data_IF_455749418571
#
_entry.id   IF_455749418571
#
_cell.length_a   1.000
_cell.length_b   1.000
_cell.length_c   1.000
_cell.angle_alpha   90.00
_cell.angle_beta   90.00
_cell.angle_gamma   90.00
#
_symmetry.space_group_name_H-M   'P 1'
#
loop_
_entity.id
_entity.type
_entity.pdbx_description
1 polymer ?
#
# COMPACT_ATOMS: atom_id res chain seq x y z
N UNK A 1 -18.57 -38.48 74.98
CA UNK A 1 -19.85 -38.81 74.27
C UNK A 1 -19.88 -39.47 73.08
N UNK A 2 -19.80 -40.79 72.74
CA UNK A 2 -20.06 -41.02 71.15
C UNK A 2 -19.38 -41.22 70.46
N UNK A 3 -18.29 -41.71 69.57
CA UNK A 3 -17.89 -42.57 68.42
C UNK A 3 -18.93 -43.11 67.95
N UNK A 4 -19.31 -42.99 66.12
CA UNK A 4 -18.36 -43.78 65.66
C UNK A 4 -17.52 -43.66 64.03
N UNK A 5 -16.43 -44.08 63.43
CA UNK A 5 -16.26 -44.89 62.43
C UNK A 5 -16.95 -45.36 61.52
N UNK A 6 -16.22 -44.96 60.13
CA UNK A 6 -15.98 -46.48 59.23
C UNK A 6 -15.07 -46.07 58.78
N UNK A 7 -14.65 -47.58 58.25
CA UNK A 7 -13.40 -48.25 57.23
C UNK A 7 -14.15 -48.73 56.04
N UNK A 8 -13.28 -49.00 55.21
CA UNK A 8 -13.72 -49.17 53.86
C UNK A 8 -12.39 -49.76 53.62
N UNK A 9 -12.26 -51.09 53.20
CA UNK A 9 -11.26 -52.02 52.23
C UNK A 9 -11.42 -52.08 51.15
N UNK A 10 -10.41 -51.92 50.01
CA UNK A 10 -10.37 -52.12 48.65
C UNK A 10 -10.31 -53.74 48.38
N UNK A 11 -11.15 -54.23 47.02
CA UNK A 11 -10.90 -55.42 46.63
C UNK A 11 -10.67 -55.26 44.94
N UNK A 12 -9.61 -56.38 45.33
CA UNK A 12 -8.84 -57.28 44.63
C UNK A 12 -9.11 -56.48 42.66
N UNK A 13 -7.81 -57.07 41.81
CA UNK A 13 -7.58 -56.68 40.57
C UNK A 13 -8.33 -58.11 39.78
N UNK A 14 -8.27 -57.20 38.51
CA UNK A 14 -8.69 -58.39 36.71
C UNK A 14 -7.80 -57.74 36.15
N UNK A 15 -6.75 -58.25 35.22
CA UNK A 15 -6.09 -58.12 34.22
C UNK A 15 -6.26 -58.96 33.33
N UNK A 16 -7.43 -58.73 32.11
CA UNK A 16 -7.00 -59.55 30.93
C UNK A 16 -6.31 -59.01 30.25
N UNK A 17 -5.99 -59.08 29.20
CA UNK A 17 -5.45 -58.59 27.72
C UNK A 17 -6.55 -57.90 26.52
N UNK A 18 -5.96 -56.73 26.25
CA UNK A 18 -6.93 -56.09 25.44
C UNK A 18 -6.78 -56.70 24.11
N UNK A 19 -7.99 -57.48 23.72
CA UNK A 19 -8.14 -57.48 22.22
C UNK A 19 -7.75 -56.68 21.15
N UNK A 20 -6.11 -57.24 20.39
CA UNK A 20 -5.53 -55.99 19.69
C UNK A 20 -6.25 -55.73 18.22
N UNK A 21 -7.04 -56.24 18.04
CA UNK A 21 -8.17 -55.50 16.71
C UNK A 21 -9.31 -54.26 17.23
N UNK A 22 -9.67 -54.80 18.36
CA UNK A 22 -10.60 -53.99 19.08
C UNK A 22 -9.62 -52.55 19.29
N UNK A 23 -8.72 -52.75 19.63
CA UNK A 23 -7.02 -51.91 20.36
C UNK A 23 -7.27 -50.88 18.86
N UNK A 24 -6.62 -51.51 17.91
CA UNK A 24 -6.78 -51.07 16.36
C UNK A 24 -8.20 -49.72 16.18
N UNK A 25 -8.80 -50.42 16.11
CA UNK A 25 -10.17 -49.70 15.63
C UNK A 25 -10.10 -48.60 16.38
N UNK A 26 -10.32 -48.55 18.03
CA UNK A 26 -10.26 -47.41 19.29
C UNK A 26 -9.03 -46.91 18.88
N UNK A 27 -8.32 -46.85 18.56
CA UNK A 27 -6.86 -45.94 18.39
C UNK A 27 -7.07 -45.06 17.12
N UNK A 28 -7.45 -45.82 15.97
CA UNK A 28 -7.43 -45.04 14.86
C UNK A 28 -8.99 -44.54 14.74
N UNK A 29 -10.07 -44.69 15.50
CA UNK A 29 -11.32 -43.68 15.77
C UNK A 29 -10.86 -42.50 16.81
N UNK A 30 -9.98 -42.95 17.70
CA UNK A 30 -9.58 -41.98 18.38
C UNK A 30 -8.46 -40.80 17.58
N UNK A 31 -7.89 -41.71 17.13
CA UNK A 31 -6.78 -40.42 16.39
C UNK A 31 -7.72 -39.63 15.17
N UNK A 32 -8.70 -40.21 14.33
CA UNK A 32 -9.60 -39.40 13.52
C UNK A 32 -10.56 -37.86 14.25
N UNK A 33 -11.16 -39.11 15.35
CA UNK A 33 -11.81 -37.57 16.37
C UNK A 33 -10.65 -36.57 16.89
N UNK A 34 -9.35 -37.13 17.63
CA UNK A 34 -8.53 -35.91 17.90
C UNK A 34 -8.11 -35.11 16.31
N UNK A 35 -7.92 -35.30 15.22
CA UNK A 35 -7.55 -34.95 14.18
C UNK A 35 -8.85 -33.61 13.82
N UNK A 36 -10.12 -34.52 14.00
CA UNK A 36 -11.62 -33.54 13.62
C UNK A 36 -11.54 -32.25 14.28
N UNK A 37 -11.25 -33.08 16.23
CA UNK A 37 -11.02 -31.91 17.00
C UNK A 37 -9.98 -30.98 16.97
N UNK A 38 -8.48 -31.18 16.43
CA UNK A 38 -7.67 -30.16 15.81
C UNK A 38 -8.31 -29.35 14.95
N UNK A 39 -8.75 -29.67 13.92
CA UNK A 39 -9.18 -29.06 12.79
C UNK A 39 -10.26 -28.16 13.13
N UNK A 40 -11.60 -28.41 14.27
CA UNK A 40 -12.84 -27.81 14.79
C UNK A 40 -12.25 -26.58 15.93
N UNK A 41 -11.38 -27.14 16.32
CA UNK A 41 -11.12 -26.31 17.54
C UNK A 41 -9.62 -26.35 18.02
N UNK A 42 -8.76 -25.51 17.55
CA UNK A 42 -7.17 -25.46 18.37
C UNK A 42 -7.27 -25.02 19.94
N UNK A 43 -7.58 -25.64 20.82
CA UNK A 43 -7.05 -25.06 22.10
C UNK A 43 -6.04 -25.06 22.22
N UNK A 44 -5.15 -23.83 22.66
CA UNK A 44 -3.81 -23.65 22.87
C UNK A 44 -4.23 -24.04 24.30
N UNK A 45 -3.21 -24.52 25.71
CA UNK A 45 -2.96 -23.36 26.00
C UNK A 45 -1.99 -22.71 26.11
N UNK A 46 -2.04 -21.27 27.29
CA UNK A 46 -1.76 -19.89 26.93
C UNK A 46 -0.12 -20.31 27.64
N UNK A 47 0.87 -20.69 26.38
CA UNK A 47 2.11 -20.12 26.30
C UNK A 47 1.59 -18.57 26.01
N UNK A 48 2.07 -17.67 26.51
CA UNK A 48 1.60 -16.27 25.70
C UNK A 48 3.03 -15.89 25.09
N UNK A 49 2.42 -16.33 23.51
CA UNK A 49 3.38 -16.75 22.05
C UNK A 49 4.65 -15.08 22.64
N UNK A 50 5.69 -15.46 22.10
CA UNK A 50 6.50 -14.85 22.32
C UNK A 50 6.49 -13.89 20.86
N UNK A 51 6.66 -12.52 20.85
CA UNK A 51 5.96 -11.36 19.97
C UNK A 51 6.19 -11.98 18.78
N UNK A 52 7.75 -12.58 18.39
CA UNK A 52 7.76 -13.19 17.08
C UNK A 52 6.73 -14.47 16.63
N UNK A 53 6.63 -15.06 17.35
CA UNK A 53 5.27 -16.31 17.31
C UNK A 53 4.59 -15.48 17.07
N UNK A 54 3.63 -14.59 17.45
CA UNK A 54 2.56 -13.38 16.93
C UNK A 54 2.60 -13.30 16.04
N UNK A 55 3.60 -12.77 15.27
CA UNK A 55 3.91 -11.69 13.93
C UNK A 55 4.23 -13.02 12.80
N UNK A 56 4.52 -14.38 13.32
CA UNK A 56 4.62 -15.14 12.44
C UNK A 56 3.20 -15.80 11.99
N UNK A 57 2.57 -15.82 13.28
CA UNK A 57 0.64 -16.25 13.19
C UNK A 57 0.07 -15.46 11.83
N UNK A 58 0.24 -13.91 12.34
CA UNK A 58 -0.02 -12.74 11.51
C UNK A 58 0.32 -13.40 9.92
N UNK A 59 2.04 -13.10 9.75
CA UNK A 59 2.14 -13.45 8.67
C UNK A 59 2.15 -14.58 8.00
N UNK A 60 1.40 -15.49 8.62
CA UNK A 60 0.69 -16.99 7.87
C UNK A 60 -0.67 -16.88 7.71
N UNK A 61 -1.22 -15.65 8.11
CA UNK A 61 -2.68 -16.19 7.93
C UNK A 61 -2.97 -15.03 6.64
N UNK A 62 -2.19 -13.69 6.41
CA UNK A 62 -1.73 -12.95 5.17
C UNK A 62 -1.61 -13.61 4.14
N UNK A 63 -0.69 -14.92 4.18
CA UNK A 63 -0.42 -15.48 3.04
C UNK A 63 -1.21 -16.59 2.43
N UNK A 64 -2.27 -17.00 3.50
CA UNK A 64 -3.13 -17.79 3.37
C UNK A 64 -4.24 -17.31 2.03
N UNK A 65 -4.52 -15.48 2.77
CA UNK A 65 -5.08 -14.88 2.50
C UNK A 65 -4.97 -13.93 1.17
N UNK A 66 -3.26 -14.26 0.78
CA UNK A 66 -3.01 -13.41 -0.31
C UNK A 66 -3.55 -13.57 -2.05
N UNK A 67 -4.36 -14.89 -1.61
CA UNK A 67 -4.36 -15.24 -3.50
C UNK A 67 -5.95 -15.11 -3.63
N UNK A 68 -6.92 -15.09 -3.05
CA UNK A 68 -8.02 -14.94 -2.44
C UNK A 68 -8.38 -12.98 -2.67
N UNK A 69 -7.27 -12.67 -2.15
CA UNK A 69 -7.41 -11.28 -1.92
C UNK A 69 -6.91 -10.45 -3.23
N UNK A 70 -5.81 -11.11 -4.05
CA UNK A 70 -5.76 -10.61 -5.06
C UNK A 70 -6.34 -10.32 -6.50
N UNK A 71 -7.11 -11.67 -6.32
CA UNK A 71 -7.84 -11.56 -7.56
C UNK A 71 -8.79 -10.93 -7.02
N UNK A 72 -9.69 -10.79 -5.81
CA UNK A 72 -10.86 -9.48 -5.36
C UNK A 72 -10.24 -8.09 -5.82
N UNK A 73 -8.94 -7.81 -6.09
CA UNK A 73 -8.38 -6.79 -6.08
C UNK A 73 -7.93 -6.64 -7.37
N UNK A 74 -7.92 -7.39 -8.28
CA UNK A 74 -8.26 -7.27 -9.53
C UNK A 74 -9.25 -7.08 -9.86
N UNK A 75 -10.74 -7.97 -9.95
CA UNK A 75 -11.71 -7.50 -10.21
C UNK A 75 -12.24 -6.21 -9.87
N UNK A 76 -11.80 -5.60 -8.60
CA UNK A 76 -12.28 -4.08 -8.04
C UNK A 76 -11.33 -3.00 -9.19
N UNK A 77 -10.03 -3.70 -9.87
CA UNK A 77 -9.21 -2.71 -10.32
C UNK A 77 -9.69 -2.68 -11.92
N UNK A 78 -10.31 -3.91 -12.17
CA UNK A 78 -11.09 -3.78 -13.65
C UNK A 78 -12.39 -2.77 -13.51
N UNK A 79 -13.36 -3.32 -12.90
CA UNK A 79 -14.28 -2.97 -12.67
C UNK A 79 -14.40 -0.89 -12.45
N UNK A 80 -13.19 -0.59 -12.09
CA UNK A 80 -12.88 1.02 -11.94
C UNK A 80 -12.10 1.54 -13.49
N UNK A 81 -11.31 0.78 -14.01
CA UNK A 81 -10.51 1.07 -15.26
C UNK A 81 -10.85 0.42 -16.65
N UNK A 82 -11.45 -0.25 -16.28
CA UNK A 82 -11.51 -1.04 -18.30
C UNK A 82 -12.13 -0.10 -19.09
N UNK A 83 -13.25 1.03 -19.11
CA UNK A 83 -13.76 2.20 -19.18
C UNK A 83 -12.24 3.16 -19.86
N UNK A 84 -11.50 3.34 -18.74
CA UNK A 84 -10.15 4.36 -19.27
C UNK A 84 -9.53 3.76 -20.11
N UNK A 85 -9.74 2.04 -19.91
CA UNK A 85 -8.31 1.44 -20.86
C UNK A 85 -8.67 1.78 -22.26
N UNK A 86 -10.20 1.73 -22.80
CA UNK A 86 -10.73 1.99 -23.70
C UNK A 86 -10.49 3.36 -24.33
N UNK A 87 -10.59 4.28 -23.74
CA UNK A 87 -10.81 5.67 -23.34
C UNK A 87 -9.64 6.27 -24.03
N UNK A 88 -8.75 6.01 -23.26
CA UNK A 88 -7.02 6.30 -23.08
C UNK A 88 -6.43 5.44 -24.39
N UNK A 89 -7.03 4.20 -25.14
CA UNK A 89 -6.58 3.39 -26.52
C UNK A 89 -5.33 3.09 -25.68
N UNK A 90 -5.27 2.73 -24.49
CA UNK A 90 -4.05 1.71 -24.01
C UNK A 90 -4.56 0.10 -24.50
N UNK A 91 -3.03 -0.38 -24.95
CA UNK A 91 -3.34 -1.51 -25.26
C UNK A 91 -3.36 -2.71 -24.62
N UNK A 92 -4.77 -3.42 -24.62
CA UNK A 92 -4.73 -4.24 -23.28
C UNK A 92 -3.55 -5.28 -23.28
N UNK A 93 -2.75 -5.80 -24.65
CA UNK A 93 -1.51 -6.56 -24.20
C UNK A 93 -0.36 -6.03 -23.29
N UNK A 94 -0.77 -5.07 -23.24
CA UNK A 94 0.48 -3.81 -22.21
C UNK A 94 0.02 -4.47 -21.03
N UNK A 95 -1.33 -4.51 -20.57
CA UNK A 95 -1.67 -4.93 -19.03
C UNK A 95 -1.94 -6.35 -18.84
N UNK A 96 -0.58 -7.02 -18.68
CA UNK A 96 -0.82 -8.64 -18.26
C UNK A 96 -0.81 -8.89 -16.83
N UNK A 97 -2.26 -9.36 -16.45
CA UNK A 97 -2.78 -9.80 -15.15
C UNK A 97 -1.85 -10.79 -14.45
N UNK A 98 -1.23 -11.46 -15.24
CA UNK A 98 -0.56 -12.65 -14.64
C UNK A 98 0.95 -12.29 -13.99
N UNK A 99 1.74 -11.38 -15.02
CA UNK A 99 3.10 -10.63 -14.85
C UNK A 99 2.48 -9.97 -13.64
N UNK A 100 1.74 -8.94 -13.37
CA UNK A 100 1.27 -8.11 -11.84
C UNK A 100 0.68 -8.51 -11.06
N UNK A 101 0.33 -10.06 -10.99
CA UNK A 101 0.04 -10.96 -10.14
C UNK A 101 1.24 -11.57 -9.27
N UNK A 102 1.59 -11.92 -10.46
CA UNK A 102 3.32 -12.22 -10.22
C UNK A 102 4.34 -11.53 -8.92
N UNK A 103 3.76 -10.23 -9.22
CA UNK A 103 4.87 -9.13 -8.53
C UNK A 103 4.09 -8.75 -7.47
N UNK A 104 2.97 -8.87 -7.46
CA UNK A 104 2.18 -8.60 -5.86
C UNK A 104 2.26 -9.77 -5.14
N UNK A 105 2.54 -10.87 -5.42
CA UNK A 105 2.74 -12.01 -4.77
C UNK A 105 4.17 -11.85 -3.79
N UNK A 106 4.91 -11.80 -5.29
CA UNK A 106 6.62 -11.37 -4.82
C UNK A 106 6.58 -10.49 -3.78
N UNK A 107 5.84 -9.05 -3.56
CA UNK A 107 6.32 -7.74 -2.87
C UNK A 107 5.57 -8.12 -1.56
N UNK A 108 4.47 -8.27 -1.27
CA UNK A 108 3.43 -8.81 -0.55
C UNK A 108 4.45 -9.95 0.41
N UNK A 109 4.61 -10.79 -0.21
CA UNK A 109 5.48 -11.85 1.22
C UNK A 109 6.76 -11.29 1.63
N UNK A 110 7.43 -10.55 0.99
CA UNK A 110 8.35 -10.01 1.08
C UNK A 110 7.56 -8.81 2.56
N UNK A 111 6.98 -8.52 2.63
CA UNK A 111 6.62 -7.64 3.82
C UNK A 111 6.26 -8.57 4.56
N UNK A 112 5.57 -9.33 4.40
CA UNK A 112 4.69 -10.60 5.54
C UNK A 112 6.22 -11.33 5.81
N UNK A 113 7.24 -11.85 5.32
CA UNK A 113 8.60 -12.34 6.32
C UNK A 113 9.00 -11.21 6.73
N UNK A 114 9.38 -9.95 6.06
CA UNK A 114 9.76 -8.55 6.61
C UNK A 114 9.22 -8.49 8.31
N UNK A 115 7.77 -8.55 8.21
CA UNK A 115 7.10 -8.24 9.85
C UNK A 115 7.30 -9.43 10.46
N UNK A 116 7.04 -10.45 10.03
CA UNK A 116 7.73 -11.94 10.90
C UNK A 116 8.52 -11.92 11.24
N UNK A 117 10.16 -11.44 10.91
CA UNK A 117 11.08 -11.33 11.52
C UNK A 117 11.74 -10.17 12.53
N UNK A 118 10.89 -8.85 12.56
CA UNK A 118 10.54 -7.82 13.22
C UNK A 118 11.77 -7.14 12.24
N UNK A 119 11.40 -6.82 11.02
CA UNK A 119 12.58 -5.88 10.48
C UNK A 119 11.44 -4.86 10.29
N UNK A 120 11.85 -3.14 10.53
CA UNK A 120 10.94 -2.22 10.67
C UNK A 120 10.52 -1.92 9.82
N UNK A 121 9.44 -1.35 9.21
CA UNK A 121 8.79 -0.73 8.22
C UNK A 121 9.80 0.09 7.12
N UNK A 122 10.47 1.36 8.16
CA UNK A 122 11.80 2.01 7.33
C UNK A 122 12.83 1.40 6.46
N UNK A 123 12.82 0.36 7.61
CA UNK A 123 14.49 -0.76 6.69
C UNK A 123 13.69 -2.01 5.93
N UNK A 124 12.51 -1.84 5.94
CA UNK A 124 11.66 -2.78 4.67
C UNK A 124 11.68 -1.71 3.53
N UNK A 125 11.12 -0.91 3.45
CA UNK A 125 11.23 0.57 2.81
C UNK A 125 12.26 0.69 2.38
N UNK A 126 13.25 0.96 2.93
CA UNK A 126 14.65 0.42 2.11
C UNK A 126 15.09 -0.40 1.03
N UNK A 127 14.94 -1.98 1.51
CA UNK A 127 15.75 -3.14 1.09
C UNK A 127 14.83 -3.09 -0.02
N UNK A 128 12.80 -2.69 -0.29
CA UNK A 128 12.17 -3.46 -0.99
C UNK A 128 11.91 -2.27 -2.02
N UNK A 129 12.57 -1.31 -1.86
CA UNK A 129 12.90 0.11 -3.08
C UNK A 129 13.20 -0.22 -4.49
N UNK A 130 14.41 -0.97 -4.27
CA UNK A 130 14.79 -1.35 -5.80
C UNK A 130 14.15 -2.19 -6.24
N UNK A 131 13.14 -2.92 -6.00
CA UNK A 131 12.43 -4.06 -6.38
C UNK A 131 11.13 -3.79 -6.96
N UNK A 132 10.60 -2.53 -6.19
CA UNK A 132 9.66 -1.73 -6.43
C UNK A 132 9.64 -1.10 -7.30
N UNK A 133 10.83 -0.12 -7.39
CA UNK A 133 10.96 0.62 -8.78
C UNK A 133 11.63 -0.20 -9.82
N UNK A 134 11.80 -1.58 -9.90
CA UNK A 134 12.02 -2.35 -11.16
C UNK A 134 10.54 -2.97 -11.71
N UNK A 135 9.83 -2.68 -10.77
CA UNK A 135 8.23 -3.64 -11.10
C UNK A 135 7.60 -2.03 -11.79
N UNK A 136 7.82 -0.81 -10.89
CA UNK A 136 7.12 0.49 -11.82
C UNK A 136 7.89 0.39 -13.02
N UNK A 137 9.22 0.20 -13.13
CA UNK A 137 9.87 0.90 -14.61
C UNK A 137 9.40 -0.52 -15.91
N UNK A 138 9.46 -1.85 -15.54
CA UNK A 138 8.63 -2.96 -16.25
C UNK A 138 7.33 -2.13 -16.60
N UNK A 139 6.52 -2.19 -15.93
CA UNK A 139 5.50 -1.66 -16.23
C UNK A 139 4.73 -0.21 -17.49
N UNK A 140 5.66 0.84 -17.06
CA UNK A 140 6.16 1.70 -17.37
C UNK A 140 6.77 2.08 -18.90
N UNK A 141 7.18 0.78 -18.98
CA UNK A 141 8.67 1.19 -20.36
C UNK A 141 7.72 1.13 -21.63
N UNK A 142 6.69 0.68 -21.60
CA UNK A 142 5.91 0.89 -22.90
C UNK A 142 4.63 1.89 -22.93
N UNK A 143 4.05 2.24 -22.10
CA UNK A 143 2.85 2.84 -21.82
C UNK A 143 2.71 3.23 -20.17
N UNK A 144 3.67 4.27 -19.85
CA UNK A 144 3.19 4.79 -18.33
C UNK A 144 2.06 4.89 -17.64
N UNK A 145 0.80 5.02 -18.30
CA UNK A 145 -0.62 5.07 -17.96
C UNK A 145 -0.99 3.56 -17.09
N UNK A 146 -0.30 2.56 -17.78
CA UNK A 146 -0.13 0.58 -16.81
C UNK A 146 0.13 1.10 -15.50
N UNK A 147 0.82 1.85 -15.25
CA UNK A 147 0.93 1.95 -13.48
C UNK A 147 -0.03 2.43 -12.75
N UNK A 148 -1.38 2.48 -13.43
CA UNK A 148 -2.44 2.84 -12.93
C UNK A 148 -3.82 1.73 -12.25
N UNK A 149 -2.91 0.64 -13.44
CA UNK A 149 -3.86 -0.71 -13.23
C UNK A 149 -2.95 -1.29 -11.94
N UNK A 150 -1.27 -1.36 -11.96
CA UNK A 150 -0.61 -1.77 -11.33
C UNK A 150 -0.23 -1.22 -9.55
N UNK A 151 -0.72 0.28 -9.82
CA UNK A 151 -0.84 0.67 -8.50
C UNK A 151 -1.97 0.23 -8.02
N UNK A 152 -3.38 0.46 -8.29
CA UNK A 152 -4.86 -0.11 -8.22
C UNK A 152 -4.48 -1.37 -7.15
N UNK A 153 -3.99 -2.22 -8.23
CA UNK A 153 -3.78 -3.83 -7.58
C UNK A 153 -3.04 -3.56 -6.64
N UNK A 154 -2.28 -3.18 -6.72
CA UNK A 154 -1.54 -3.51 -4.86
C UNK A 154 -2.03 -2.31 -4.13
N UNK A 155 -2.70 -1.57 -4.12
CA UNK A 155 -3.42 -0.60 -3.24
C UNK A 155 -4.76 -1.52 -2.47
N UNK A 156 -5.32 -2.30 -3.56
CA UNK A 156 -6.74 -3.14 -2.76
C UNK A 156 -6.58 -4.52 -2.38
N UNK A 157 -5.26 -5.04 -2.86
CA UNK A 157 -4.83 -6.39 -1.72
C UNK A 157 -4.29 -5.69 -0.90
N UNK A 158 -3.38 -4.41 -0.77
CA UNK A 158 -3.41 -4.40 0.88
C UNK A 158 -4.57 -3.88 1.58
N UNK A 159 -5.64 -3.14 1.24
CA UNK A 159 -6.77 -3.04 1.82
C UNK A 159 -7.31 -4.25 2.17
N UNK A 160 -7.64 -5.13 1.51
CA UNK A 160 -8.42 -6.59 1.69
C UNK A 160 -7.39 -7.39 2.82
N UNK A 161 -6.23 -7.34 2.39
CA UNK A 161 -5.32 -7.88 3.54
C UNK A 161 -5.63 -7.27 4.42
N UNK A 162 -5.23 -6.21 5.06
CA UNK A 162 -5.45 -5.29 6.47
C UNK A 162 -6.95 -5.49 7.21
N UNK A 163 -7.72 -5.83 6.13
CA UNK A 163 -9.27 -6.03 6.17
C UNK A 163 -9.47 -7.36 7.06
N UNK A 164 -8.50 -8.41 7.30
CA UNK A 164 -8.14 -9.66 7.47
C UNK A 164 -7.83 -9.77 8.79
N UNK A 165 -7.49 -8.27 9.16
CA UNK A 165 -6.78 -8.68 10.50
C UNK A 165 -7.23 -7.36 11.57
N UNK A 166 -7.30 -7.49 12.52
CA UNK A 166 -7.57 -7.24 14.60
C UNK A 166 -7.04 -6.09 14.15
N UNK A 167 -7.58 -5.19 14.57
CA UNK A 167 -7.19 -3.60 14.84
C UNK A 167 -6.08 -3.13 15.46
N UNK A 168 -5.56 -4.07 16.20
CA UNK A 168 -3.87 -3.73 16.75
C UNK A 168 -3.38 -4.10 15.47
N UNK A 169 -3.07 -5.11 14.94
CA UNK A 169 -2.54 -5.44 13.99
C UNK A 169 -2.46 -5.14 12.53
N UNK A 170 -3.24 -4.36 12.47
CA UNK A 170 -3.85 -3.34 11.44
C UNK A 170 -2.66 -1.95 11.20
N UNK A 171 -2.76 -1.42 12.49
CA UNK A 171 -1.53 -0.45 12.73
C UNK A 171 -0.54 -0.79 12.67
N UNK A 172 0.22 -1.98 13.27
CA UNK A 172 1.70 -2.15 12.64
C UNK A 172 1.92 -2.50 11.20
N UNK A 173 0.77 -3.23 10.90
CA UNK A 173 0.94 -3.62 9.39
C UNK A 173 0.85 -2.38 7.91
N UNK A 174 0.20 -0.98 8.39
CA UNK A 174 -0.22 -0.39 7.31
C UNK A 174 1.04 0.52 7.34
N UNK A 175 1.72 0.51 8.03
CA UNK A 175 3.53 1.27 7.18
C UNK A 175 4.10 0.41 6.24
N UNK A 176 3.94 -1.11 6.68
CA UNK A 176 4.98 -1.87 5.81
C UNK A 176 3.89 -1.69 4.05
N UNK A 177 2.48 -1.66 4.37
CA UNK A 177 2.00 -2.06 3.02
C UNK A 177 1.58 0.20 2.15
N UNK A 178 1.74 0.78 3.24
CA UNK A 178 1.98 2.32 2.89
C UNK A 178 3.06 2.75 2.30
N UNK A 179 4.40 1.47 2.10
CA UNK A 179 5.81 1.89 1.91
C UNK A 179 5.84 0.84 0.23
N UNK A 180 5.14 -0.16 0.10
CA UNK A 180 4.69 -0.48 -0.90
C UNK A 180 3.63 0.05 -1.74
N UNK A 181 3.08 1.02 -1.24
CA UNK A 181 1.52 1.97 -2.71
C UNK A 181 2.76 3.34 -2.57
N UNK A 182 3.66 4.00 -1.81
CA UNK A 182 4.03 4.84 -2.22
C UNK A 182 4.93 4.57 -3.30
N UNK A 183 5.84 3.60 -3.04
CA UNK A 183 7.14 3.16 -4.15
C UNK A 183 6.53 2.83 -5.61
N UNK A 184 5.51 2.76 -5.87
CA UNK A 184 4.70 1.77 -6.99
C UNK A 184 3.54 3.58 -7.56
N UNK A 185 3.13 4.12 -6.53
CA UNK A 185 2.26 5.26 -6.93
C UNK A 185 3.26 6.59 -7.06
N UNK A 186 4.45 6.51 -7.12
CA UNK A 186 5.45 7.92 -6.73
C UNK A 186 6.36 7.31 -7.91
N UNK A 187 7.58 8.11 -8.71
CA UNK A 187 8.96 7.04 -9.25
C UNK A 187 10.09 8.04 -8.37
N UNK A 188 9.78 6.85 -7.42
CA UNK A 188 10.98 7.53 -6.12
C UNK A 188 11.90 7.17 -6.32
N UNK A 189 11.91 5.70 -6.98
CA UNK A 189 13.29 5.04 -7.25
C UNK A 189 14.35 6.14 -8.73
N UNK A 190 13.12 6.92 -9.45
CA UNK A 190 13.93 7.15 -10.57
C UNK A 190 14.20 8.40 -9.65
N UNK A 191 13.64 9.67 -8.98
CA UNK A 191 14.08 10.29 -8.19
C UNK A 191 15.48 10.16 -7.37
N UNK A 192 16.32 8.94 -7.01
CA UNK A 192 17.05 8.37 -6.39
C UNK A 192 18.19 8.50 -7.07
N UNK A 193 18.21 7.66 -8.45
CA UNK A 193 18.74 7.15 -9.53
C UNK A 193 19.33 8.83 -10.30
N UNK A 194 18.25 10.02 -10.47
CA UNK A 194 18.59 11.28 -10.82
C UNK A 194 19.41 11.88 -10.17
N UNK A 195 19.03 11.86 -8.55
CA UNK A 195 20.04 12.00 -7.58
C UNK A 195 21.13 12.25 -7.28
N UNK A 196 21.52 10.69 -7.37
CA UNK A 196 22.93 9.81 -7.19
C UNK A 196 23.67 10.52 -8.51
N UNK A 197 23.63 10.70 -9.98
CA UNK A 197 23.88 11.61 -10.66
C UNK A 197 24.43 13.19 -10.68
N UNK A 198 24.33 13.38 -9.56
CA UNK A 198 24.39 14.89 -8.91
C UNK A 198 25.75 15.24 -8.07
N UNK A 199 26.95 15.94 -8.39
CA UNK A 199 27.59 16.38 -7.22
C UNK A 199 27.17 16.91 -6.16
N UNK A 200 28.02 16.57 -4.87
CA UNK A 200 27.39 17.32 -3.24
C UNK A 200 27.42 18.64 -4.05
N UNK A 201 26.35 19.27 -3.28
CA UNK A 201 26.00 21.02 -3.76
C UNK A 201 25.20 21.44 -4.60
N UNK A 202 25.28 20.73 -5.44
CA UNK A 202 24.46 21.12 -6.76
C UNK A 202 23.38 21.94 -6.43
N UNK A 203 22.42 22.47 -7.31
CA UNK A 203 21.62 23.58 -6.88
C UNK A 203 20.53 22.77 -6.88
N UNK A 204 20.38 21.86 -8.37
CA UNK A 204 19.59 21.05 -8.01
C UNK A 204 18.92 19.50 -7.16
N UNK A 205 19.97 18.77 -6.43
CA UNK A 205 20.08 18.14 -5.86
C UNK A 205 19.61 18.90 -4.31
N UNK A 206 20.39 19.92 -3.25
CA UNK A 206 20.06 20.90 -2.64
C UNK A 206 19.01 20.95 -2.33
N UNK A 207 17.99 21.66 -3.31
CA UNK A 207 16.68 21.72 -3.62
C UNK A 207 15.94 20.60 -3.24
N UNK A 208 16.19 19.25 -3.80
CA UNK A 208 15.31 18.21 -3.17
C UNK A 208 15.31 18.05 -1.75
N UNK A 209 17.17 17.84 -1.24
CA UNK A 209 17.57 17.43 0.13
C UNK A 209 17.04 18.74 1.14
N UNK A 210 16.61 20.07 0.60
CA UNK A 210 15.99 20.34 1.64
C UNK A 210 13.60 20.21 1.58
N UNK A 211 13.44 19.93 0.26
CA UNK A 211 12.17 19.40 0.22
C UNK A 211 11.69 17.80 0.63
N UNK A 212 12.71 16.95 0.87
CA UNK A 212 12.48 15.76 1.04
C UNK A 212 12.15 15.18 2.12
N UNK A 213 12.42 16.04 3.46
CA UNK A 213 12.36 15.89 4.75
C UNK A 213 11.14 16.74 5.11
N UNK A 214 10.49 17.73 4.59
CA UNK A 214 9.64 18.47 4.68
C UNK A 214 8.27 17.95 3.51
N UNK A 215 8.30 17.23 3.30
CA UNK A 215 7.43 16.44 2.13
C UNK A 215 5.71 16.32 2.76
N UNK A 216 6.18 15.41 3.06
CA UNK A 216 4.78 15.23 4.45
C UNK A 216 4.05 16.17 4.88
N UNK A 217 4.47 16.56 5.36
CA UNK A 217 4.15 18.26 6.62
C UNK A 217 3.43 19.03 5.35
N UNK A 218 3.78 19.18 4.48
CA UNK A 218 4.14 20.43 3.29
C UNK A 218 2.51 19.68 3.25
N UNK A 219 2.21 18.11 2.52
CA UNK A 219 1.33 17.82 2.04
C UNK A 219 0.01 17.81 2.59
N UNK A 220 0.54 17.73 4.04
CA UNK A 220 -0.94 17.48 4.64
C UNK A 220 -1.64 19.09 5.39
N UNK A 221 -0.50 20.26 5.09
CA UNK A 221 -0.47 21.32 5.32
C UNK A 221 -1.80 22.23 3.97
N UNK A 222 -1.10 21.67 2.81
CA UNK A 222 -2.18 21.49 1.68
C UNK A 222 -3.37 20.75 1.57
N UNK A 223 -3.33 19.84 2.17
CA UNK A 223 -4.63 18.91 2.18
C UNK A 223 -5.61 19.62 3.60
N UNK A 224 -5.54 19.91 4.59
CA UNK A 224 -5.75 20.73 5.50
C UNK A 224 -6.57 21.97 4.87
N UNK A 225 -5.55 22.51 3.72
CA UNK A 225 -6.51 23.85 2.92
C UNK A 225 -7.53 23.39 2.10
N UNK A 226 -7.14 22.80 1.14
CA UNK A 226 -7.63 21.92 0.17
C UNK A 226 -9.35 21.26 1.03
N UNK A 227 -9.29 20.56 1.86
CA UNK A 227 -10.33 20.24 3.07
C UNK A 227 -11.18 21.34 3.13
N UNK A 228 -10.96 22.77 4.10
CA UNK A 228 -11.28 23.78 4.03
C UNK A 228 -11.76 24.79 2.99
N UNK A 229 -11.67 24.73 1.81
CA UNK A 229 -11.59 24.91 0.55
C UNK A 229 -13.27 24.72 0.19
N UNK A 230 -13.31 23.34 0.51
CA UNK A 230 -14.24 22.64 -0.68
C UNK A 230 -14.88 21.66 0.44
N UNK A 231 -15.46 22.26 1.47
CA UNK A 231 -15.59 21.10 2.43
C UNK A 231 -17.12 20.16 2.23
N UNK A 232 -17.97 20.18 0.98
CA UNK A 232 -19.03 19.34 0.36
C UNK A 232 -18.75 18.49 -0.76
N UNK A 233 -17.26 18.71 -1.09
CA UNK A 233 -17.03 17.80 -1.86
C UNK A 233 -16.91 16.39 -1.43
N UNK A 234 -17.44 15.77 -2.61
CA UNK A 234 -17.71 13.85 -2.54
C UNK A 234 -16.76 12.90 -3.43
N UNK A 235 -15.97 12.89 -3.29
CA UNK A 235 -15.04 11.65 -4.19
C UNK A 235 -15.60 10.54 -3.66
N UNK A 236 -15.05 9.56 -4.79
CA UNK A 236 -15.87 8.12 -4.70
C UNK A 236 -15.82 7.39 -4.06
N UNK A 237 -14.69 7.63 -2.81
CA UNK A 237 -14.49 6.60 -1.14
C UNK A 237 -14.88 7.54 -0.40
N UNK A 238 -15.76 8.86 -0.37
CA UNK A 238 -16.57 9.79 0.59
C UNK A 238 -15.92 11.35 0.74
N UNK A 239 -16.40 11.77 1.83
CA UNK A 239 -16.18 13.26 1.95
C UNK A 239 -14.43 13.64 1.99
N UNK A 240 -13.92 14.70 1.48
CA UNK A 240 -12.81 15.26 1.52
C UNK A 240 -12.34 15.33 3.13
N UNK A 241 -13.12 15.12 4.42
CA UNK A 241 -12.36 15.15 5.46
C UNK A 241 -12.62 14.11 6.04
N UNK A 242 -12.93 12.97 5.59
CA UNK A 242 -13.29 11.32 5.72
C UNK A 242 -11.31 10.73 5.89
N UNK A 243 -10.90 9.87 6.97
CA UNK A 243 -9.65 9.46 7.19
C UNK A 243 -9.24 8.73 5.89
N UNK A 244 -9.87 8.48 5.07
CA UNK A 244 -9.32 7.67 3.83
C UNK A 244 -9.00 8.50 2.54
N UNK A 245 -10.28 9.42 2.36
CA UNK A 245 -9.97 10.51 1.42
C UNK A 245 -8.87 11.28 2.03
N UNK A 246 -8.59 11.64 3.10
CA UNK A 246 -7.50 12.61 3.55
C UNK A 246 -6.41 12.25 3.34
N UNK A 247 -5.98 10.70 3.58
CA UNK A 247 -5.06 9.88 3.08
C UNK A 247 -4.65 9.64 1.62
N UNK A 248 -5.63 9.85 1.12
CA UNK A 248 -5.37 9.06 -0.53
C UNK A 248 -4.90 11.00 -0.70
N UNK A 249 -5.54 12.10 -0.66
CA UNK A 249 -5.03 13.26 -0.90
C UNK A 249 -3.54 13.82 -0.41
N UNK A 250 -3.50 13.23 0.83
CA UNK A 250 -1.76 13.44 1.83
C UNK A 250 -1.23 12.63 0.29
N UNK A 251 -1.22 11.56 -0.22
CA UNK A 251 -0.52 10.71 -1.11
C UNK A 251 -0.46 11.34 -2.50
N UNK A 252 -1.68 12.07 -2.86
CA UNK A 252 -1.68 12.63 -4.29
C UNK A 252 -0.62 14.05 -4.03
N UNK A 253 -0.77 14.78 -3.32
CA UNK A 253 0.23 15.68 -2.76
C UNK A 253 1.72 15.75 -2.93
N UNK A 254 2.10 14.32 -2.09
CA UNK A 254 3.13 13.77 -1.87
C UNK A 254 4.05 12.96 -3.87
N UNK A 255 2.97 12.67 -4.25
CA UNK A 255 3.24 12.60 -5.50
C UNK A 255 3.37 13.70 -6.68
N UNK A 256 2.60 14.78 -6.15
CA UNK A 256 2.85 15.98 -7.26
C UNK A 256 4.26 16.60 -6.95
N UNK A 257 4.79 16.35 -5.64
CA UNK A 257 5.70 16.91 -5.25
C UNK A 257 7.31 15.85 -5.91
N UNK A 258 7.17 14.65 -5.63
CA UNK A 258 8.04 13.83 -6.46
C UNK A 258 7.90 14.09 -7.82
N UNK A 259 7.39 14.27 -8.72
CA UNK A 259 7.52 14.54 -10.02
C UNK A 259 7.82 15.60 -9.93
N UNK A 260 8.13 16.90 -9.81
CA UNK A 260 8.56 18.05 -9.28
C UNK A 260 9.93 17.51 -9.48
N UNK A 261 10.44 16.67 -7.94
CA UNK A 261 11.85 16.89 -8.17
C UNK A 261 11.98 16.21 -8.93
N UNK A 262 11.76 14.95 -9.47
CA UNK A 262 12.43 14.49 -10.69
C UNK A 262 12.13 15.51 -11.99
N UNK A 263 11.72 16.04 -11.83
CA UNK A 263 11.44 17.26 -13.28
C UNK A 263 13.01 18.01 -12.52
N UNK A 264 13.24 18.45 -11.61
CA UNK A 264 14.14 19.17 -11.56
C UNK A 264 15.82 18.32 -11.40
N UNK A 265 15.66 17.23 -10.78
CA UNK A 265 16.90 16.02 -10.74
C UNK A 265 17.18 15.63 -12.78
N UNK A 266 16.47 15.66 -13.57
CA UNK A 266 16.37 15.33 -14.98
C UNK A 266 16.09 16.45 -16.12
N UNK A 267 16.29 18.22 -15.26
CA UNK A 267 16.20 19.19 -15.85
C UNK A 267 15.33 18.91 -17.27
N UNK A 268 13.69 18.14 -16.87
CA UNK A 268 12.83 18.09 -18.04
C UNK A 268 11.66 18.08 -17.52
N UNK A 269 10.47 18.29 -18.21
CA UNK A 269 8.98 18.08 -17.82
C UNK A 269 8.62 17.12 -18.57
N UNK A 270 9.03 16.13 -18.71
CA UNK A 270 8.45 14.90 -19.88
C UNK A 270 8.19 14.15 -18.68
N UNK A 271 8.48 13.87 -17.51
CA UNK A 271 8.10 12.58 -16.80
C UNK A 271 6.40 13.49 -16.13
N UNK A 272 6.05 14.42 -16.09
CA UNK A 272 4.96 14.72 -15.93
C UNK A 272 3.64 14.50 -17.21
N UNK A 273 4.49 15.04 -18.29
CA UNK A 273 3.65 15.38 -19.65
C UNK A 273 3.17 13.52 -20.09
N UNK A 274 3.96 13.04 -19.59
CA UNK A 274 4.39 11.64 -20.59
C UNK A 274 3.57 10.03 -19.36
N UNK A 275 3.43 10.73 -17.98
CA UNK A 275 3.26 10.27 -16.84
C UNK A 275 1.99 10.34 -15.81
N UNK A 276 2.42 11.79 -14.97
CA UNK A 276 1.21 11.91 -14.15
C UNK A 276 0.05 12.58 -14.71
N UNK A 277 0.44 13.53 -15.66
CA UNK A 277 -0.60 14.02 -16.50
C UNK A 277 -2.00 13.14 -17.38
N UNK A 278 -1.47 12.35 -17.48
CA UNK A 278 -2.34 11.88 -18.44
C UNK A 278 -2.85 9.94 -17.21
N UNK A 279 -1.79 9.67 -15.99
CA UNK A 279 -2.80 8.91 -14.93
C UNK A 279 -3.77 10.00 -14.47
N UNK A 280 -3.66 10.92 -14.34
CA UNK A 280 -4.56 11.80 -13.09
C UNK A 280 -5.86 11.99 -14.20
N UNK A 281 -6.15 12.53 -15.30
CA UNK A 281 -6.55 12.06 -16.70
C UNK A 281 -7.29 11.28 -16.97
N UNK A 282 -6.79 9.72 -16.36
CA UNK A 282 -7.32 8.29 -16.22
C UNK A 282 -8.28 8.60 -15.12
N UNK A 283 -7.63 8.72 -14.04
CA UNK A 283 -7.40 8.52 -12.55
C UNK A 283 -8.60 8.92 -11.78
N UNK A 284 -8.76 10.46 -12.05
CA UNK A 284 -9.68 11.65 -10.98
C UNK A 284 -10.69 11.78 -11.51
N UNK A 285 -11.46 11.73 -12.90
CA UNK A 285 -12.98 11.63 -13.13
C UNK A 285 -13.42 10.17 -12.72
N UNK A 286 -12.86 9.33 -12.84
CA UNK A 286 -12.88 7.71 -11.71
C UNK A 286 -13.10 7.92 -10.53
N UNK A 287 -12.67 8.50 -9.77
CA UNK A 287 -12.51 8.55 -8.34
C UNK A 287 -13.74 10.31 -7.64
N UNK A 288 -14.18 10.92 -8.96
CA UNK A 288 -14.86 11.84 -8.79
C UNK A 288 -14.60 12.93 -7.97
N UNK A 289 -12.66 13.34 -8.30
CA UNK A 289 -12.22 14.12 -8.26
C UNK A 289 -12.46 15.42 -8.91
N UNK A 290 -12.99 16.23 -9.12
CA UNK A 290 -12.92 18.03 -9.89
C UNK A 290 -11.77 18.50 -9.83
N UNK A 291 -11.59 18.94 -10.97
CA UNK A 291 -9.81 19.75 -11.25
C UNK A 291 -10.27 21.04 -10.93
N UNK A 292 -10.57 21.85 -10.32
CA UNK A 292 -10.84 23.00 -9.53
C UNK A 292 -9.80 22.58 -7.99
N UNK A 293 -9.96 21.51 -8.21
CA UNK A 293 -9.21 20.86 -6.54
C UNK A 293 -8.32 20.32 -6.56
N UNK A 294 -7.75 19.71 -7.80
CA UNK A 294 -6.43 19.89 -7.90
C UNK A 294 -5.46 20.74 -8.26
N UNK A 295 -6.44 22.46 -8.92
CA UNK A 295 -5.72 23.59 -9.37
C UNK A 295 -5.40 24.09 -7.67
N UNK A 296 -6.10 24.28 -7.55
CA UNK A 296 -5.67 24.71 -6.19
C UNK A 296 -5.06 24.06 -5.07
N UNK A 297 -5.07 22.74 -5.39
CA UNK A 297 -3.70 22.19 -4.91
C UNK A 297 -2.44 22.36 -5.06
N UNK A 298 -2.38 22.41 -6.50
CA UNK A 298 -1.14 23.05 -7.50
C UNK A 298 -0.27 24.54 -6.59
N UNK A 299 -1.53 25.41 -6.40
CA UNK A 299 -1.35 26.68 -6.13
C UNK A 299 -0.88 26.58 -4.82
N UNK A 300 -1.39 25.49 -3.51
CA UNK A 300 -1.00 25.66 -2.28
C UNK A 300 0.72 25.06 -2.26
N UNK A 301 0.83 23.99 -3.06
CA UNK A 301 2.27 23.49 -3.38
C UNK A 301 2.91 24.54 -3.81
N UNK A 302 2.83 25.38 -4.73
CA UNK A 302 3.53 26.13 -5.00
C UNK A 302 4.10 27.68 -3.82
N UNK A 303 2.94 28.19 -3.19
CA UNK A 303 3.30 28.74 -2.14
C UNK A 303 4.24 28.07 -0.76
N UNK A 304 4.13 27.26 -0.99
CA UNK A 304 4.71 25.67 0.54
C UNK A 304 6.02 26.22 0.03
N UNK A 305 6.55 25.83 -1.50
CA UNK A 305 7.71 25.59 -2.09
C UNK A 305 8.36 27.26 -2.02
N UNK A 306 7.75 28.09 -2.44
CA UNK A 306 8.35 29.49 -2.07
C UNK A 306 8.34 30.15 -0.71
N UNK A 307 7.58 29.22 0.68
CA UNK A 307 8.33 29.29 2.06
C UNK A 307 9.17 28.57 1.89
N UNK A 308 9.49 27.65 1.76
CA UNK A 308 10.40 26.87 2.40
C UNK A 308 11.66 26.66 1.52
N UNK A 309 11.52 27.17 0.14
CA UNK A 309 13.46 27.55 -0.42
C UNK A 309 14.02 28.92 -0.67
N UNK A 310 15.08 28.70 -0.67
CA UNK A 310 15.72 30.23 -0.79
C UNK A 310 15.22 30.90 -2.41
N UNK A 311 15.41 32.06 -3.05
CA UNK A 311 14.74 32.28 -3.95
C UNK A 311 15.12 31.85 -5.54
N UNK A 312 16.55 31.49 -5.85
CA UNK A 312 17.35 31.09 -6.67
C UNK A 312 16.65 29.43 -6.83
N UNK A 313 16.64 28.92 -5.89
CA UNK A 313 16.11 27.31 -5.15
C UNK A 313 14.67 27.53 -5.73
N UNK A 314 13.94 27.80 -4.91
CA UNK A 314 12.38 28.46 -6.08
C UNK A 314 12.24 28.83 -7.39
N UNK A 315 13.06 29.78 -7.73
CA UNK A 315 12.85 29.91 -9.28
C UNK A 315 13.46 28.73 -10.00
N UNK A 316 13.59 27.91 -9.37
CA UNK A 316 14.89 27.12 -10.51
C UNK A 316 13.08 25.68 -10.32
N UNK A 317 12.67 25.58 -9.34
CA UNK A 317 11.49 24.54 -8.68
C UNK A 317 10.52 25.49 -9.84
N UNK A 318 10.00 26.74 -9.64
CA UNK A 318 8.86 27.21 -11.04
C UNK A 318 9.20 27.34 -12.36
N UNK A 319 10.44 26.75 -13.07
CA UNK A 319 10.41 26.33 -14.26
C UNK A 319 9.79 24.98 -14.21
N UNK A 320 9.59 24.42 -13.78
CA UNK A 320 8.70 23.18 -13.94
C UNK A 320 6.99 23.03 -13.33
N UNK A 321 7.11 23.96 -11.99
CA UNK A 321 5.88 24.33 -11.40
C UNK A 321 4.43 24.93 -12.58
N UNK A 322 5.54 26.04 -13.17
CA UNK A 322 4.37 27.16 -13.94
C UNK A 322 3.76 26.22 -15.38
N UNK A 323 4.70 25.44 -16.02
CA UNK A 323 4.30 24.24 -17.15
C UNK A 323 3.31 23.11 -16.59
N UNK A 324 3.27 22.73 -15.35
CA UNK A 324 2.36 21.86 -14.82
C UNK A 324 1.16 22.26 -14.07
N UNK A 325 0.92 23.91 -13.41
CA UNK A 325 -0.06 24.78 -13.09
C UNK A 325 -0.68 25.13 -15.13
N UNK A 326 0.14 24.93 -15.72
CA UNK A 326 -0.49 25.38 -17.66
C UNK A 326 -1.07 23.95 -17.66
N UNK A 327 -0.60 22.90 -17.55
CA UNK A 327 -1.47 21.42 -18.44
C UNK A 327 -2.63 21.01 -17.04
N UNK A 328 -2.71 21.67 -16.11
CA UNK A 328 -4.12 21.57 -15.32
C UNK A 328 -4.94 22.54 -15.40
N UNK A 329 -4.35 23.65 -15.97
CA UNK A 329 -5.32 24.78 -16.17
C UNK A 329 -6.96 24.69 -16.49
N UNK A 330 -8.20 25.40 -16.56
CA UNK A 330 -8.90 25.38 -16.71
C UNK A 330 -9.17 25.36 -18.56
N UNK A 331 -8.67 25.71 -19.14
CA UNK A 331 -8.29 26.05 -20.56
C UNK A 331 -8.14 24.59 -21.42
N UNK A 332 -7.24 23.83 -20.86
CA UNK A 332 -7.28 22.26 -20.97
C UNK A 332 -8.02 21.72 -21.03
N UNK A 333 -8.75 22.01 -19.82
CA UNK A 333 -10.15 20.91 -19.55
C UNK A 333 -11.78 21.51 -20.65
N UNK A 334 -11.54 22.60 -20.90
CA UNK A 334 -12.59 23.27 -21.51
C UNK A 334 -12.52 22.93 -22.75
N UNK A 335 -11.36 22.78 -23.32
CA UNK A 335 -11.49 22.04 -24.94
C UNK A 335 -12.44 20.72 -24.94
N UNK A 336 -12.16 20.03 -23.83
CA UNK A 336 -12.86 18.46 -23.56
C UNK A 336 -13.66 17.96 -23.25
N UNK A 337 -14.57 19.56 -23.44
CA UNK A 337 -15.96 19.00 -22.56
C UNK A 337 -17.11 19.98 -23.77
#
# INVERSE_FOLDING_TARGET
MNMPLNVSVPSKCNLNPPNTKASLITLSKAWAERYIRTVHHPQSQPAIPTEMESRRAVADILNQGLRTVSVQAWAKTEQLLSEEVVRHQIQPEVIDPWAISGDVYKIYNLAFESYAHGITPERFAVDASPELGKIRAKFTAIDPRVIGFVSMQFHYTGQFLVGLLEPCQQEELKPYFKAIDDHLYMPLQRAYDAAASYPQGSLELNIVQQLLPESSAIAKRVVNQVIQAFPNHQCYSGALNSSIVRSSSTRDAEMFQTYIWVCVLEKNISVVQQELFPLCVMLYPTFKVKWEIVRYMLVLLEREFAATLAPDAFVRCLSYLAPLNAMFSPEVFAQAA
#
